data_IF_610641895623
#
_entry.id   IF_610641895623
#
_cell.length_a   1.000
_cell.length_b   1.000
_cell.length_c   1.000
_cell.angle_alpha   90.00
_cell.angle_beta   90.00
_cell.angle_gamma   90.00
#
_symmetry.space_group_name_H-M   'P 1'
#
loop_
_entity.id
_entity.type
_entity.pdbx_description
1 polymer ?
#
# COMPACT_ATOMS: atom_id res chain seq x y z
N UNK A 1 3.96 3.16 19.18
CA UNK A 1 3.69 3.33 17.66
C UNK A 1 3.97 2.41 17.05
N UNK A 2 3.27 1.26 15.86
CA UNK A 2 3.45 0.63 14.98
C UNK A 2 3.59 0.62 13.90
N UNK A 3 4.10 0.36 12.85
CA UNK A 3 3.92 0.64 11.47
C UNK A 3 2.98 -0.56 11.00
N UNK A 4 2.08 -0.49 10.32
CA UNK A 4 1.45 -1.69 9.12
C UNK A 4 1.76 -1.33 7.77
N UNK A 5 1.57 -2.50 7.49
CA UNK A 5 2.60 -2.57 5.99
C UNK A 5 1.71 -3.39 5.10
N UNK A 6 0.70 -2.64 4.16
CA UNK A 6 -0.37 -3.60 3.36
C UNK A 6 -0.19 -3.51 2.11
N UNK A 7 -0.07 -5.02 1.83
CA UNK A 7 0.64 -5.36 0.53
C UNK A 7 0.03 -4.91 -0.96
N UNK A 8 0.14 -4.86 -2.06
CA UNK A 8 -0.49 -4.66 -3.22
C UNK A 8 -1.18 -6.06 -3.59
N UNK A 9 -2.28 -5.72 -4.63
CA UNK A 9 -2.40 -6.84 -5.07
C UNK A 9 -1.46 -7.83 -5.91
N UNK A 10 -2.29 -9.12 -5.74
CA UNK A 10 -0.77 -10.46 -5.90
C UNK A 10 0.12 -10.31 -5.06
N UNK A 11 0.67 -9.68 -4.43
CA UNK A 11 1.67 -9.77 -3.20
C UNK A 11 0.80 -10.38 -1.94
N UNK A 12 2.44 -10.69 -1.37
CA UNK A 12 1.94 -10.98 0.10
C UNK A 12 2.63 -10.14 1.11
N UNK A 13 2.58 -10.22 2.05
CA UNK A 13 3.33 -9.68 3.25
C UNK A 13 4.90 -9.54 2.70
N UNK A 14 5.31 -10.55 2.51
CA UNK A 14 6.54 -10.77 2.26
C UNK A 14 7.01 -9.44 0.75
N UNK A 15 6.74 -9.16 -0.01
CA UNK A 15 6.93 -7.42 -0.06
C UNK A 15 7.22 -6.77 0.38
N UNK A 16 7.17 -6.78 1.53
CA UNK A 16 7.74 -6.16 2.48
C UNK A 16 9.08 -6.41 3.44
N UNK A 17 9.69 -7.64 3.11
CA UNK A 17 10.94 -8.18 4.19
C UNK A 17 11.75 -7.35 4.12
N UNK A 18 12.27 -6.15 2.96
CA UNK A 18 13.09 -5.04 3.42
C UNK A 18 12.72 -3.30 4.09
N UNK A 19 11.24 -3.54 4.46
CA UNK A 19 10.89 -2.14 4.89
C UNK A 19 10.59 -2.93 6.37
N UNK A 20 10.45 -3.91 6.24
CA UNK A 20 10.19 -4.64 7.97
C UNK A 20 12.38 -4.71 8.71
N UNK A 21 12.99 -4.97 7.44
CA UNK A 21 14.61 -4.64 7.98
C UNK A 21 15.03 -3.66 8.09
N UNK A 22 14.43 -2.75 7.80
CA UNK A 22 14.44 -1.05 7.98
C UNK A 22 13.93 -0.50 9.28
N UNK A 23 13.10 -1.46 9.86
CA UNK A 23 12.22 -0.69 10.40
C UNK A 23 12.57 -1.30 11.82
N UNK A 24 13.21 -3.08 11.86
CA UNK A 24 14.07 -3.79 12.82
C UNK A 24 15.18 -2.55 13.14
N UNK A 25 15.94 -2.16 12.15
CA UNK A 25 17.24 -1.73 12.32
C UNK A 25 16.60 -0.05 13.21
N UNK A 26 16.04 0.62 12.49
CA UNK A 26 15.84 1.92 13.52
C UNK A 26 14.56 1.52 14.89
N UNK A 27 14.93 -0.01 15.45
CA UNK A 27 13.70 0.22 16.71
C UNK A 27 12.55 0.23 16.23
N UNK A 28 11.79 0.02 15.26
CA UNK A 28 10.51 0.46 14.98
C UNK A 28 9.63 -0.92 14.91
N UNK A 29 8.62 -0.78 15.62
CA UNK A 29 7.68 -2.40 15.50
C UNK A 29 7.00 -2.11 14.19
N UNK A 30 6.89 -3.10 13.77
CA UNK A 30 5.97 -3.62 12.46
C UNK A 30 5.29 -4.51 12.35
N UNK A 31 4.05 -4.72 11.97
CA UNK A 31 3.00 -6.00 11.25
C UNK A 31 2.63 -5.34 9.72
N UNK A 32 3.10 -6.59 9.12
CA UNK A 32 2.66 -7.02 7.75
C UNK A 32 1.69 -7.96 7.30
N UNK A 33 0.13 -7.89 7.78
CA UNK A 33 -0.79 -8.64 7.43
C UNK A 33 -0.57 -9.18 6.26
N UNK A 34 -1.22 -10.49 5.90
CA UNK A 34 -1.78 -11.02 4.47
C UNK A 34 -3.51 -10.50 4.31
N UNK A 35 -3.89 -10.18 3.31
CA UNK A 35 -5.16 -9.88 3.00
C UNK A 35 -5.38 -11.09 2.53
N UNK A 36 -6.98 -11.30 2.32
CA UNK A 36 -7.71 -12.41 1.99
C UNK A 36 -7.24 -13.12 0.45
N UNK A 37 -7.11 -14.54 0.52
CA UNK A 37 -6.90 -13.88 -0.92
C UNK A 37 -5.57 -14.81 -1.04
N UNK A 38 -4.61 -14.03 -0.36
CA UNK A 38 -3.29 -13.69 -0.66
C UNK A 38 -2.32 -14.66 1.19
N UNK A 39 -1.10 -15.05 0.55
CA UNK A 39 -0.10 -15.41 1.31
C UNK A 39 -0.68 -16.34 2.41
N UNK A 40 -0.36 -16.85 3.15
CA UNK A 40 -1.02 -17.42 4.01
C UNK A 40 -2.24 -17.67 4.11
N UNK A 41 -3.62 -16.47 4.03
CA UNK A 41 -5.03 -16.15 3.79
C UNK A 41 -5.27 -17.01 2.27
N UNK A 42 -4.39 -17.46 1.57
CA UNK A 42 -4.84 -17.64 0.33
C UNK A 42 -6.18 -18.39 -0.27
N UNK A 43 -6.42 -19.57 0.77
CA UNK A 43 -7.66 -19.55 0.46
C UNK A 43 -9.16 -19.28 1.26
N UNK A 44 -9.26 -17.97 1.77
CA UNK A 44 -10.07 -17.08 1.75
C UNK A 44 -10.94 -16.03 0.76
N UNK A 45 -12.28 -15.78 0.56
CA UNK A 45 -12.64 -15.49 -0.54
C UNK A 45 -11.71 -13.73 -0.19
N UNK A 46 -11.51 -12.55 -1.40
CA UNK A 46 -11.18 -11.48 -1.31
C UNK A 46 -12.49 -10.71 -1.16
N UNK A 47 -12.89 -10.25 -0.08
CA UNK A 47 -13.59 -9.17 0.04
C UNK A 47 -12.86 -7.57 0.58
N UNK A 48 -13.80 -6.54 0.33
CA UNK A 48 -13.14 -5.33 1.04
C UNK A 48 -13.62 -5.24 2.57
N UNK A 49 -14.58 -5.73 2.79
CA UNK A 49 -14.56 -6.00 4.35
C UNK A 49 -13.61 -6.89 5.22
N UNK A 50 -13.39 -8.41 4.23
CA UNK A 50 -12.23 -8.93 5.04
C UNK A 50 -10.98 -8.44 4.77
N UNK A 51 -10.58 -7.78 3.76
CA UNK A 51 -9.03 -6.70 3.61
C UNK A 51 -9.46 -5.81 5.17
N UNK A 52 -10.04 -5.07 4.93
CA UNK A 52 -10.25 -3.91 6.06
C UNK A 52 -9.92 -4.77 7.68
N UNK A 53 -10.64 -6.02 8.06
CA UNK A 53 -11.01 -7.51 9.19
C UNK A 53 -8.97 -7.10 9.01
N UNK A 54 -8.52 -7.58 8.58
CA UNK A 54 -7.40 -7.85 8.66
C UNK A 54 -6.34 -6.95 8.93
N UNK A 55 -6.43 -5.20 8.30
CA UNK A 55 -6.00 -4.15 8.59
C UNK A 55 -6.47 -3.99 10.48
N UNK A 56 -7.34 -3.95 10.38
CA UNK A 56 -7.92 -3.77 12.40
C UNK A 56 -7.54 -4.48 13.21
N UNK A 57 -7.51 -5.80 12.71
CA UNK A 57 -7.23 -7.23 13.48
C UNK A 57 -5.08 -7.15 13.62
N UNK A 58 -4.58 -6.54 13.05
CA UNK A 58 -3.41 -5.79 13.16
C UNK A 58 -2.87 -4.75 13.77
N UNK A 59 -3.73 -3.72 13.61
CA UNK A 59 -4.02 -2.60 14.29
C UNK A 59 -4.16 -2.80 15.54
N UNK A 60 -5.28 -3.50 16.12
CA UNK A 60 -5.25 -4.40 17.12
C UNK A 60 -4.33 -4.86 18.37
N UNK A 61 -3.48 -5.40 17.32
CA UNK A 61 -2.19 -6.25 18.01
C UNK A 61 -1.38 -5.42 18.24
N UNK A 62 -1.15 -4.26 17.22
CA UNK A 62 -0.11 -3.28 18.07
C UNK A 62 -0.58 -2.65 18.93
N UNK A 63 -1.64 -2.41 19.37
CA UNK A 63 -2.01 -1.53 21.11
C UNK A 63 -2.09 -0.68 21.07
N UNK A 64 -1.79 0.61 20.13
CA UNK A 64 -1.31 1.72 20.24
C UNK A 64 -1.88 2.37 19.15
N UNK A 65 -1.31 4.02 18.72
CA UNK A 65 -1.23 4.56 17.31
C UNK A 65 -0.68 3.83 16.81
N UNK A 66 -1.24 3.88 15.08
CA UNK A 66 -0.52 3.39 14.05
C UNK A 66 -0.03 4.47 13.09
N UNK A 67 1.04 3.87 12.15
CA UNK A 67 1.57 4.92 10.82
C UNK A 67 1.00 3.17 10.05
N UNK A 68 -0.08 3.66 9.37
CA UNK A 68 -0.25 2.62 8.32
C UNK A 68 0.49 3.04 6.70
N UNK A 69 0.95 2.03 6.28
CA UNK A 69 1.81 1.80 5.03
C UNK A 69 1.62 1.12 3.57
N UNK A 70 0.71 1.55 2.70
CA UNK A 70 0.65 0.66 1.59
C UNK A 70 0.99 0.81 0.23
N UNK A 71 1.02 -0.31 -1.01
CA UNK A 71 1.50 0.04 -1.94
C UNK A 71 0.30 -0.55 -2.73
N UNK A 72 -0.03 0.25 -4.16
CA UNK A 72 -1.39 -0.31 -5.19
C UNK A 72 -2.61 -0.51 -4.21
N UNK A 73 -2.89 -1.40 -4.41
CA UNK A 73 -4.56 -2.34 -3.72
C UNK A 73 -4.24 -2.00 -1.92
N UNK A 74 -2.73 -2.03 -1.31
CA UNK A 74 -3.04 -1.94 0.04
C UNK A 74 -2.75 -0.34 0.60
N UNK A 75 -2.02 0.18 -0.72
CA UNK A 75 -2.20 1.98 -1.06
C UNK A 75 -4.03 2.74 -0.55
N UNK A 76 -4.45 2.18 -1.96
CA UNK A 76 -6.21 2.46 -1.45
C UNK A 76 -6.63 1.81 -0.02
N UNK A 77 -5.96 0.31 0.08
CA UNK A 77 -7.12 0.37 1.25
C UNK A 77 -6.58 1.38 2.46
N UNK A 78 -5.61 1.67 2.66
CA UNK A 78 -4.50 1.99 4.20
C UNK A 78 -5.67 2.96 4.19
N UNK A 79 -5.60 3.97 3.12
CA UNK A 79 -6.25 5.55 3.11
C UNK A 79 -7.79 4.93 3.35
N UNK A 80 -8.30 4.00 2.66
CA UNK A 80 -9.74 3.73 3.12
C UNK A 80 -10.19 3.53 4.53
N UNK A 81 -9.30 2.73 5.19
CA UNK A 81 -9.49 2.03 6.40
C UNK A 81 -8.89 2.82 7.52
N UNK A 82 -7.87 3.89 7.38
CA UNK A 82 -7.47 5.08 7.93
C UNK A 82 -8.93 6.58 8.64
N UNK A 83 -9.39 6.33 7.49
CA UNK A 83 -10.25 7.21 7.01
C UNK A 83 -12.05 6.86 7.85
N UNK A 84 -12.17 5.86 8.06
CA UNK A 84 -13.02 5.40 8.91
C UNK A 84 -12.88 4.68 10.22
N UNK A 85 -11.91 4.37 10.59
CA UNK A 85 -10.91 3.22 11.87
C UNK A 85 -11.43 4.38 13.06
N UNK A 86 -12.20 4.19 14.24
CA UNK A 86 -12.17 4.10 15.57
C UNK A 86 -10.89 4.84 16.13
N UNK A 87 -9.91 4.12 15.39
CA UNK A 87 -8.33 3.56 16.72
C UNK A 87 -7.05 5.03 16.17
N UNK A 88 -6.66 5.27 16.67
CA UNK A 88 -5.70 6.63 16.62
C UNK A 88 -4.30 6.37 15.06
N UNK A 89 -4.87 6.98 14.58
CA UNK A 89 -4.24 6.86 13.12
C UNK A 89 -2.81 8.15 12.98
N UNK A 90 -1.85 7.56 13.13
CA UNK A 90 -0.72 8.94 13.57
C UNK A 90 0.29 9.33 11.85
N UNK A 91 -0.16 7.86 11.03
CA UNK A 91 0.18 8.99 10.22
C UNK A 91 -0.36 7.81 8.68
N UNK A 92 0.18 8.02 7.24
CA UNK A 92 -0.15 6.99 6.12
C UNK A 92 0.33 7.46 5.23
N UNK A 93 0.87 6.17 4.58
CA UNK A 93 2.20 6.55 3.59
C UNK A 93 1.15 5.82 2.33
N UNK A 94 0.46 6.33 1.19
CA UNK A 94 -0.28 5.50 0.41
C UNK A 94 0.79 5.17 -0.87
N UNK A 95 1.09 4.59 -1.66
CA UNK A 95 2.29 4.20 -2.71
C UNK A 95 1.49 3.74 -3.66
N UNK A 96 2.07 4.13 -4.96
CA UNK A 96 1.32 3.62 -6.18
C UNK A 96 -0.62 3.99 -6.36
N UNK A 97 -1.17 4.78 -5.83
CA UNK A 97 -2.67 4.78 -6.18
C UNK A 97 -3.43 5.82 -5.73
N UNK A 98 -2.30 7.13 -6.83
CA UNK A 98 -2.48 8.50 -6.97
C UNK A 98 -3.59 8.38 -8.42
N UNK A 99 -4.20 7.77 -8.61
CA UNK A 99 -5.63 7.52 -9.68
C UNK A 99 -7.13 7.03 -8.83
N UNK A 100 -7.94 7.60 -8.97
CA UNK A 100 -9.39 7.42 -8.59
C UNK A 100 -9.57 5.46 -9.22
N UNK A 101 -10.00 4.84 -8.40
CA UNK A 101 -10.17 3.27 -9.08
C UNK A 101 -11.51 3.06 -9.41
N UNK A 102 -11.45 3.64 -10.90
CA UNK A 102 -13.02 3.51 -11.51
C UNK A 102 -13.44 4.01 -13.00
N UNK A 103 -14.23 3.84 -13.88
CA UNK A 103 -14.26 4.17 -14.89
C UNK A 103 -13.56 3.32 -15.75
N UNK A 104 -13.51 3.51 -17.27
CA UNK A 104 -13.24 3.13 -18.21
C UNK A 104 -12.05 2.26 -17.80
N UNK A 105 -11.03 3.20 -17.48
CA UNK A 105 -9.64 2.20 -17.46
C UNK A 105 -9.93 1.48 -16.16
N UNK A 106 -10.26 1.15 -15.36
CA UNK A 106 -10.60 0.14 -14.21
C UNK A 106 -11.43 -1.12 -14.93
N UNK A 107 -12.20 -0.66 -16.14
CA UNK A 107 -12.97 -1.72 -17.05
C UNK A 107 -11.91 -2.22 -17.79
N UNK A 108 -10.98 -1.75 -18.60
CA UNK A 108 -10.07 -2.05 -19.08
C UNK A 108 -9.06 -2.95 -18.52
N UNK A 109 -8.84 -2.63 -17.25
CA UNK A 109 -7.87 -3.08 -16.65
C UNK A 109 -8.42 -4.59 -16.09
N UNK A 110 -9.87 -4.44 -15.29
CA UNK A 110 -10.03 -5.76 -15.14
C UNK A 110 -10.73 -7.00 -15.96
N UNK A 111 -10.67 -6.03 -17.21
CA UNK A 111 -11.17 -7.12 -18.96
C UNK A 111 -9.97 -7.81 -18.72
N UNK A 112 -8.44 -7.27 -18.99
CA UNK A 112 -7.43 -7.76 -19.21
C UNK A 112 -7.05 -8.82 -17.95
N UNK A 113 -7.27 -8.51 -16.69
CA UNK A 113 -6.77 -9.34 -15.62
C UNK A 113 -7.92 -10.62 -15.73
N UNK A 114 -8.80 -10.59 -16.28
CA UNK A 114 -9.81 -11.85 -16.63
C UNK A 114 -9.26 -12.66 -18.07
N UNK A 115 -9.15 -11.97 -18.85
CA UNK A 115 -8.15 -12.55 -20.20
C UNK A 115 -6.83 -13.12 -19.57
N UNK A 116 -6.05 -12.26 -18.71
CA UNK A 116 -4.84 -12.95 -18.30
C UNK A 116 -5.38 -14.96 -17.54
N UNK A 117 -6.14 -13.99 -17.04
CA UNK A 117 -6.56 -15.51 -15.85
C UNK A 117 -7.36 -16.90 -16.88
N UNK A 118 -7.77 -16.68 -17.75
CA UNK A 118 -7.81 -17.65 -18.83
C UNK A 118 -6.73 -18.62 -19.69
N UNK A 119 -5.40 -17.80 -19.28
CA UNK A 119 -4.17 -18.60 -19.78
C UNK A 119 -4.20 -20.42 -19.20
N UNK A 120 -3.59 -20.85 -19.52
CA UNK A 120 -3.96 -22.56 -19.26
C UNK A 120 -3.06 -22.61 -18.00
N UNK A 121 -2.26 -21.87 -17.22
CA UNK A 121 -1.36 -21.77 -16.12
C UNK A 121 -2.30 -20.28 -14.83
N UNK A 122 -2.98 -19.66 -15.86
CA UNK A 122 -3.43 -18.71 -14.85
C UNK A 122 -2.98 -17.48 -15.42
N UNK A 123 -2.25 -17.49 -16.38
CA UNK A 123 -0.92 -16.63 -16.15
C UNK A 123 0.05 -16.13 -15.36
N UNK A 124 0.65 -17.36 -14.99
CA UNK A 124 1.91 -17.49 -14.26
C UNK A 124 3.04 -17.61 -14.76
N UNK A 125 3.58 -18.04 -16.27
CA UNK A 125 3.95 -17.21 -16.73
C UNK A 125 4.14 -16.22 -17.43
N UNK A 126 3.66 -15.70 -17.90
CA UNK A 126 3.39 -14.10 -18.12
C UNK A 126 4.11 -13.03 -16.70
N UNK A 127 3.29 -13.44 -15.98
CA UNK A 127 3.54 -12.88 -14.48
C UNK A 127 5.11 -12.58 -14.31
N UNK A 128 5.95 -13.97 -14.14
CA UNK A 128 6.90 -14.10 -14.02
C UNK A 128 8.31 -13.88 -14.90
N UNK A 129 7.48 -13.58 -15.95
CA UNK A 129 8.59 -12.96 -16.99
C UNK A 129 8.24 -11.78 -17.05
N UNK A 130 7.43 -11.04 -16.39
CA UNK A 130 7.20 -9.83 -16.64
C UNK A 130 7.77 -9.63 -15.22
N UNK A 131 7.81 -9.87 -13.79
CA UNK A 131 8.34 -9.72 -12.53
C UNK A 131 9.84 -9.73 -13.10
N UNK A 132 10.13 -10.59 -13.74
CA UNK A 132 11.87 -10.99 -14.11
C UNK A 132 12.19 -9.67 -14.80
N UNK A 133 11.99 -9.22 -15.86
CA UNK A 133 11.78 -7.98 -16.34
C UNK A 133 11.87 -6.70 -15.79
N UNK A 134 10.88 -6.52 -15.21
CA UNK A 134 10.78 -5.47 -14.54
C UNK A 134 11.51 -4.83 -13.05
N UNK A 135 11.60 -6.43 -12.45
CA UNK A 135 12.09 -5.98 -10.74
C UNK A 135 13.72 -6.37 -10.61
N UNK A 136 14.42 -5.80 -9.74
CA UNK A 136 15.70 -6.62 -9.22
C UNK A 136 15.72 -7.86 -8.97
N UNK A 137 16.67 -9.23 -8.80
CA UNK A 137 16.43 -10.50 -8.79
C UNK A 137 16.05 -11.30 -7.32
N UNK A 138 16.30 -10.33 -6.15
CA UNK A 138 16.18 -10.26 -4.64
C UNK A 138 14.69 -9.59 -4.73
N UNK A 139 14.32 -8.69 -5.62
CA UNK A 139 13.05 -8.29 -5.07
C UNK A 139 11.46 -9.50 -5.62
N UNK A 140 12.31 -10.15 -6.86
CA UNK A 140 11.34 -11.61 -7.31
C UNK A 140 11.53 -12.44 -6.05
N UNK A 141 12.59 -12.50 -5.93
CA UNK A 141 12.52 -13.34 -4.55
C UNK A 141 12.06 -13.25 -3.44
N UNK A 142 11.75 -12.06 -2.87
CA UNK A 142 10.78 -11.02 -1.70
C UNK A 142 9.25 -11.53 -1.96
N UNK A 143 8.93 -11.61 -3.27
CA UNK A 143 7.90 -11.92 -3.77
C UNK A 143 7.00 -13.01 -3.95
N UNK A 144 8.67 -13.95 -4.45
CA UNK A 144 8.19 -15.76 -4.38
C UNK A 144 7.63 -16.06 -3.25
N UNK A 145 8.57 -16.30 -2.30
CA UNK A 145 8.73 -16.40 -0.85
C UNK A 145 7.10 -16.49 -0.08
N UNK A 146 5.83 -15.54 -0.49
CA UNK A 146 5.09 -15.80 -0.29
C UNK A 146 3.95 -16.08 -1.50
N UNK A 147 4.10 -16.33 -2.24
CA UNK A 147 3.32 -17.01 -3.91
C UNK A 147 2.97 -15.66 -4.09
N UNK A 148 2.20 -15.79 -5.55
CA UNK A 148 2.02 -14.90 -5.72
C UNK A 148 -0.15 -15.05 -6.11
N UNK A 149 -0.58 -14.46 -5.60
CA UNK A 149 -2.04 -14.59 -5.56
C UNK A 149 -2.81 -14.44 -7.10
N UNK A 150 -2.67 -14.68 -8.27
CA UNK A 150 -3.22 -14.54 -9.24
C UNK A 150 -4.32 -14.27 -9.59
N UNK A 151 -5.07 -15.81 -8.70
CA UNK A 151 -7.09 -15.60 -8.95
C UNK A 151 -7.71 -14.27 -7.97
N UNK A 152 -7.44 -13.71 -7.03
CA UNK A 152 -8.02 -12.25 -6.79
C UNK A 152 -8.20 -11.35 -7.27
N UNK A 153 -7.58 -11.19 -8.74
CA UNK A 153 -7.47 -9.63 -9.13
C UNK A 153 -8.82 -9.37 -9.79
N UNK A 154 -9.63 -9.75 -10.14
CA UNK A 154 -10.87 -9.40 -10.83
C UNK A 154 -11.68 -8.88 -9.44
N UNK A 155 -11.94 -9.95 -8.17
CA UNK A 155 -12.41 -9.58 -6.78
C UNK A 155 -11.85 -8.35 -5.59
N UNK A 156 -10.18 -8.11 -5.82
CA UNK A 156 -10.00 -6.91 -5.20
C UNK A 156 -10.08 -5.88 -6.14
N UNK A 157 -9.96 -5.94 -7.70
CA UNK A 157 -10.15 -4.54 -8.41
C UNK A 157 -11.79 -4.09 -8.23
N UNK A 158 -12.68 -5.49 -8.36
CA UNK A 158 -13.99 -5.03 -8.03
C UNK A 158 -14.53 -3.87 -6.90
N UNK A 159 -13.92 -4.56 -5.96
CA UNK A 159 -13.83 -4.10 -4.18
C UNK A 159 -13.36 -2.81 -4.08
N UNK A 160 -11.91 -2.31 -4.86
CA UNK A 160 -11.56 -0.91 -5.15
C UNK A 160 -12.44 -0.16 -5.79
N UNK A 161 -13.26 -0.81 -6.46
CA UNK A 161 -13.69 0.67 -7.35
C UNK A 161 -15.09 1.19 -6.91
N UNK A 162 -15.53 1.03 -5.48
CA UNK A 162 -16.39 2.03 -4.56
C UNK A 162 -15.18 2.19 -3.98
N UNK A 163 -14.08 2.85 -3.41
CA UNK A 163 -13.16 3.56 -2.78
C UNK A 163 -13.21 4.54 -3.56
N UNK A 164 -13.43 5.86 -3.09
CA UNK A 164 -13.03 7.24 -3.29
C UNK A 164 -11.98 7.78 -2.51
N UNK A 165 -10.61 8.06 -2.71
CA UNK A 165 -9.75 8.11 -2.01
C UNK A 165 -9.11 9.56 -1.74
N UNK A 166 -9.93 10.67 -2.31
CA UNK A 166 -10.18 12.08 -2.36
C UNK A 166 -10.93 12.03 -0.91
N UNK A 167 -12.09 11.37 -1.26
CA UNK A 167 -13.21 11.37 -0.16
C UNK A 167 -12.37 10.87 1.72
N UNK A 168 -11.77 9.81 1.24
CA UNK A 168 -10.94 9.68 2.24
C UNK A 168 -9.64 10.44 3.22
N UNK A 169 -9.01 10.92 1.71
CA UNK A 169 -8.05 11.93 2.25
C UNK A 169 -8.86 13.16 3.15
N UNK A 170 -9.67 13.81 2.52
CA UNK A 170 -10.62 14.46 3.19
C UNK A 170 -10.86 14.29 4.25
N UNK A 171 -11.47 13.22 4.51
CA UNK A 171 -11.77 12.67 6.44
C UNK A 171 -10.64 12.45 6.90
N UNK A 172 -9.62 12.36 6.56
CA UNK A 172 -8.18 12.08 7.54
C UNK A 172 -7.74 13.54 8.25
N UNK A 173 -8.38 14.44 7.56
CA UNK A 173 -8.29 15.94 8.62
C UNK A 173 -6.40 15.97 8.07
N UNK A 174 -5.94 16.37 9.80
CA UNK A 174 -4.40 17.16 9.64
C UNK A 174 -3.78 15.51 9.68
N UNK A 175 -4.25 14.24 9.75
CA UNK A 175 -3.67 12.90 10.03
C UNK A 175 -2.03 13.68 8.76
N UNK A 176 -1.19 13.47 9.06
CA UNK A 176 0.22 13.33 8.13
C UNK A 176 0.11 12.32 6.96
N UNK A 177 0.19 12.55 5.73
CA UNK A 177 -0.21 11.90 4.70
C UNK A 177 1.35 11.72 3.54
N UNK A 178 1.84 10.86 3.34
CA UNK A 178 2.99 10.66 2.44
C UNK A 178 2.20 9.98 1.12
N UNK A 179 2.05 10.23 0.18
CA UNK A 179 1.65 10.17 -1.38
C UNK A 179 3.05 9.71 -1.84
N UNK A 180 3.66 8.58 -2.25
CA UNK A 180 4.73 8.46 -3.06
C UNK A 180 4.17 7.49 -4.17
N UNK A 181 4.95 8.01 -5.15
CA UNK A 181 4.94 7.39 -6.87
C UNK A 181 6.62 7.37 -7.24
N UNK A 182 6.45 6.00 -8.02
CA UNK A 182 7.45 6.06 -8.73
C UNK A 182 7.03 6.67 -10.01
N UNK A 183 8.44 7.53 -10.77
CA UNK A 183 7.86 8.30 -11.57
C UNK A 183 8.03 8.27 -13.05
N UNK A 184 7.98 6.82 -13.08
CA UNK A 184 7.13 5.99 -14.48
C UNK A 184 6.11 5.06 -13.70
N UNK A 185 5.66 5.87 -12.99
CA UNK A 185 3.86 4.98 -12.41
C UNK A 185 3.05 5.27 -13.57
N UNK A 186 2.45 4.29 -13.64
CA UNK A 186 0.95 5.14 -14.89
C UNK A 186 -0.27 4.75 -13.56
N UNK A 187 -0.18 4.82 -12.19
CA UNK A 187 -1.33 4.91 -11.55
C UNK A 187 -1.32 6.61 -10.60
N UNK A 188 -0.26 7.60 -11.58
CA UNK A 188 0.07 8.52 -10.69
C UNK A 188 -0.82 10.13 -11.22
N UNK A 189 -2.11 9.70 -12.53
CA UNK A 189 -2.43 10.26 -13.08
C UNK A 189 -3.32 11.37 -12.12
N UNK A 190 -3.99 11.46 -11.40
CA UNK A 190 -4.43 12.34 -10.25
C UNK A 190 -3.52 12.77 -9.33
N UNK A 191 -2.21 12.70 -9.14
CA UNK A 191 -1.49 12.74 -7.85
C UNK A 191 -1.42 14.19 -7.32
N UNK A 192 -1.47 15.40 -7.98
CA UNK A 192 -1.85 16.91 -7.63
C UNK A 192 -3.49 16.67 -7.21
N UNK A 193 -4.02 15.99 -7.38
CA UNK A 193 -5.72 16.37 -6.65
C UNK A 193 -6.00 15.62 -5.65
N UNK A 194 -4.98 14.34 -5.67
CA UNK A 194 -5.16 13.54 -4.41
C UNK A 194 -4.10 14.12 -3.23
N UNK A 195 -3.14 15.12 -3.49
CA UNK A 195 -2.50 16.02 -2.55
C UNK A 195 -3.20 17.19 -2.25
N UNK A 196 -3.87 17.88 -3.16
CA UNK A 196 -4.56 19.21 -2.68
C UNK A 196 -5.96 18.47 -1.96
N UNK A 197 -6.26 17.04 -1.77
CA UNK A 197 -7.56 16.49 -0.88
C UNK A 197 -6.92 16.46 0.50
N UNK A 198 -5.66 16.30 0.57
CA UNK A 198 -5.06 16.45 2.25
C UNK A 198 -4.75 17.25 2.97
N UNK A 199 -5.24 17.94 4.02
CA UNK A 199 -4.94 19.02 5.34
C UNK A 199 -3.34 19.36 5.32
N UNK A 200 -2.63 17.74 5.79
CA UNK A 200 -1.81 17.60 6.29
C UNK A 200 -0.64 16.56 4.88
N UNK A 201 -0.47 16.65 3.59
CA UNK A 201 0.08 15.96 2.50
C UNK A 201 1.17 16.30 1.99
N UNK A 202 2.12 15.65 2.19
CA UNK A 202 3.78 15.16 1.02
C UNK A 202 3.57 14.69 -0.28
N UNK A 203 4.10 15.13 -1.60
CA UNK A 203 3.81 13.94 -2.81
C UNK A 203 5.48 14.05 -2.88
N UNK A 204 5.72 12.40 -2.75
CA UNK A 204 7.06 11.88 -3.36
C UNK A 204 7.04 11.03 -4.87
N UNK A 205 7.63 11.72 -5.64
CA UNK A 205 8.03 11.51 -6.54
C UNK A 205 9.45 10.86 -6.91
N UNK A 206 9.45 9.50 -6.82
CA UNK A 206 10.89 8.75 -6.63
C UNK A 206 11.39 8.44 -7.96
N UNK A 207 12.59 9.40 -8.57
CA UNK A 207 13.15 8.85 -9.71
C UNK A 207 13.92 7.52 -10.00
N UNK A 208 13.53 7.14 -11.51
CA UNK A 208 13.85 5.65 -11.45
C UNK A 208 12.78 4.32 -10.89
N UNK A 209 12.21 5.28 -10.73
CA UNK A 209 11.09 3.93 -10.08
C UNK A 209 9.76 3.87 -11.25
N UNK A 210 9.06 2.93 -10.94
CA UNK A 210 7.92 2.51 -11.57
C UNK A 210 6.91 2.03 -10.65
N UNK A 211 5.53 1.66 -10.85
CA UNK A 211 4.84 1.24 -9.91
C UNK A 211 5.14 0.51 -8.62
N UNK A 212 6.19 -0.21 -8.82
CA UNK A 212 6.75 -1.23 -7.38
C UNK A 212 7.72 -0.57 -7.04
N UNK A 213 7.77 0.61 -6.07
CA UNK A 213 8.55 1.70 -6.10
C UNK A 213 9.18 1.03 -4.66
N UNK A 214 8.20 0.05 -3.92
CA UNK A 214 9.52 -0.09 -2.53
C UNK A 214 9.90 -1.24 -2.91
N UNK A 215 10.03 -1.74 -3.94
CA UNK A 215 11.08 -2.88 -4.86
C UNK A 215 11.54 -2.73 -5.48
N UNK A 216 11.77 -1.73 -6.38
CA UNK A 216 12.64 -1.03 -7.20
C UNK A 216 13.95 -0.13 -6.51
N UNK A 217 13.03 0.95 -5.69
CA UNK A 217 13.94 1.68 -4.97
C UNK A 217 13.85 1.72 -3.65
N UNK A 218 14.11 0.56 -2.51
CA UNK A 218 13.97 0.32 -1.16
C UNK A 218 14.36 1.56 -0.14
N UNK A 219 15.90 1.64 -0.54
CA UNK A 219 16.44 2.84 0.09
C UNK A 219 15.50 4.24 0.10
N UNK A 220 14.89 4.58 -1.12
CA UNK A 220 14.20 5.74 -1.22
C UNK A 220 12.79 5.66 -0.40
N UNK A 221 12.02 4.30 -0.86
CA UNK A 221 10.74 4.12 0.02
C UNK A 221 11.23 4.10 1.87
N UNK A 222 12.03 3.35 2.20
CA UNK A 222 12.03 3.12 3.60
C UNK A 222 12.94 4.39 4.26
N UNK A 223 13.92 5.87 3.33
CA UNK A 223 13.85 6.75 3.84
C UNK A 223 12.39 7.46 3.82
N UNK A 224 11.60 8.00 3.28
CA UNK A 224 10.39 8.48 2.96
C UNK A 224 9.64 7.96 4.45
N UNK A 225 9.30 6.37 4.49
CA UNK A 225 8.64 6.09 5.79
C UNK A 225 9.43 6.27 6.93
N UNK A 226 10.39 6.18 6.98
CA UNK A 226 11.14 6.84 8.43
C UNK A 226 11.28 8.30 8.89
N UNK A 227 10.67 8.95 8.16
CA UNK A 227 10.86 10.38 7.71
C UNK A 227 9.61 10.82 8.45
N UNK A 228 8.68 9.83 7.88
CA UNK A 228 6.78 10.32 8.55
C UNK A 228 6.96 9.64 9.91
N UNK A 229 7.89 8.02 10.13
CA UNK A 229 7.64 7.80 11.53
C UNK A 229 8.19 8.60 12.46
N UNK A 230 9.48 9.26 11.95
CA UNK A 230 10.16 10.07 12.92
C UNK A 230 9.30 11.38 13.34
N UNK A 231 8.31 11.81 12.20
CA UNK A 231 8.05 13.13 12.55
C UNK A 231 6.57 12.58 13.05
N UNK A 232 6.27 11.81 13.21
CA UNK A 232 4.79 11.44 13.58
C UNK A 232 5.30 10.45 15.76
N UNK A 233 6.54 10.55 15.90
CA UNK A 233 6.65 9.48 16.81
C UNK A 233 6.61 10.52 17.94
N UNK A 234 7.08 9.65 19.62
CA UNK A 234 6.29 10.45 20.65
C UNK A 234 7.57 11.40 20.82
N UNK A 235 8.28 12.11 20.04
CA UNK A 235 9.31 12.68 20.24
C UNK A 235 8.96 14.45 19.79
N UNK A 236 7.98 14.29 19.30
CA UNK A 236 7.20 15.72 18.01
C UNK A 236 6.85 16.56 19.16
N UNK A 237 7.23 16.59 20.25
CA UNK A 237 5.46 17.43 20.63
C UNK A 237 6.32 18.61 20.42
N UNK A 238 5.78 19.73 19.10
CA UNK A 238 6.46 21.09 18.98
C UNK A 238 5.95 21.78 20.24
N UNK A 239 6.71 22.55 20.65
CA UNK A 239 6.63 23.61 21.79
C UNK A 239 5.55 24.45 21.23
N UNK A 240 4.68 24.62 21.44
CA UNK A 240 3.86 25.90 20.99
C UNK A 240 3.60 26.74 21.35
N UNK A 241 4.28 27.72 20.75
CA UNK A 241 4.53 29.50 21.15
C UNK A 241 3.43 29.20 22.01
N UNK A 242 3.50 29.56 23.31
CA UNK A 242 3.22 30.69 24.38
C UNK A 242 3.69 32.50 23.64
N UNK A 243 3.06 33.01 23.44
CA UNK A 243 3.03 34.38 22.91
C UNK A 243 1.75 34.97 22.63
#
# INVERSE_FOLDING_TARGET
>A
MTVLLVHGIRASRTMWLRQLAALEEAGVPALAPDLPGHGERAAEPFTLDGAHAAIEDAARSAGGAVVVVGLSLGGYLALHWAARTARPVAGVLAAGCSTRPRGPGLAGYRRVARLIARLPDGGRGLNDTLARLALPRDAVADLDAGGMALGVMDAALAAVAGIDPVADLRALGDVPVRLVNGRWDHFRLEERRLLAACANGRLHVVPGAHHLVSLVRPADFNRIMLDLVAEVGPGTVRAGGSG
#
